data_IF_239659445805
#
_entry.id   IF_239659445805
#
_cell.length_a   1.000
_cell.length_b   1.000
_cell.length_c   1.000
_cell.angle_alpha   90.00
_cell.angle_beta   90.00
_cell.angle_gamma   90.00
#
_symmetry.space_group_name_H-M   'P 1'
#
loop_
_entity.id
_entity.type
_entity.pdbx_description
1 polymer ?
#
# COMPACT_ATOMS: atom_id res chain seq x y z
N UNK A 1 -13.90 -6.03 -14.72
CA UNK A 1 -14.50 -4.88 -14.16
C UNK A 1 -14.04 -3.15 -13.56
N UNK A 2 -14.25 -2.48 -13.06
CA UNK A 2 -13.82 -1.49 -13.40
C UNK A 2 -14.22 -0.59 -12.14
N UNK A 3 -12.89 -0.09 -11.65
CA UNK A 3 -12.62 0.75 -10.66
C UNK A 3 -13.04 2.33 -11.07
N UNK A 4 -13.76 2.93 -10.01
CA UNK A 4 -13.92 4.90 -10.41
C UNK A 4 -12.70 5.33 -10.36
N UNK A 5 -11.57 5.14 -9.65
CA UNK A 5 -10.86 5.38 -9.48
C UNK A 5 -9.44 4.89 -10.62
N UNK A 6 -9.28 3.93 -10.86
CA UNK A 6 -8.07 3.31 -11.51
C UNK A 6 -8.24 2.71 -12.60
N UNK A 7 -9.83 2.94 -12.84
CA UNK A 7 -10.32 2.31 -14.49
C UNK A 7 -10.52 0.58 -14.10
N UNK A 8 -10.54 0.26 -15.55
CA UNK A 8 -10.15 -0.86 -15.51
C UNK A 8 -9.24 -1.97 -14.84
N UNK A 9 -9.52 -2.95 -13.91
CA UNK A 9 -9.16 -4.14 -13.31
C UNK A 9 -9.41 -5.12 -13.71
N UNK A 10 -8.22 -6.17 -13.84
CA UNK A 10 -8.26 -7.55 -13.89
C UNK A 10 -8.12 -8.74 -13.33
N UNK A 11 -8.61 -9.64 -13.11
CA UNK A 11 -7.91 -10.82 -12.30
C UNK A 11 -6.41 -11.25 -12.53
N UNK A 12 -5.66 -11.54 -11.55
CA UNK A 12 -4.28 -11.95 -11.86
C UNK A 12 -4.78 -13.24 -11.78
N UNK A 13 -3.57 -14.39 -12.97
CA UNK A 13 -3.30 -15.83 -13.22
C UNK A 13 -3.26 -16.83 -11.52
N UNK A 14 -2.94 -16.21 -10.61
CA UNK A 14 -2.52 -16.67 -9.68
C UNK A 14 -3.61 -16.75 -8.44
N UNK A 15 -3.99 -15.97 -8.41
CA UNK A 15 -5.35 -15.89 -7.18
C UNK A 15 -6.63 -15.00 -7.93
N UNK A 16 -7.44 -15.94 -7.89
CA UNK A 16 -9.37 -15.67 -8.89
C UNK A 16 -9.76 -14.45 -8.09
N UNK A 17 -9.73 -14.21 -6.73
CA UNK A 17 -10.19 -13.17 -6.20
C UNK A 17 -9.79 -11.89 -5.65
N UNK A 18 -8.42 -11.76 -6.37
CA UNK A 18 -6.87 -10.81 -6.71
C UNK A 18 -7.45 -10.11 -7.97
N UNK A 19 -7.36 -8.74 -8.24
CA UNK A 19 -7.55 -8.00 -8.94
C UNK A 19 -6.45 -6.73 -8.93
N UNK A 20 -6.21 -6.62 -10.27
CA UNK A 20 -4.93 -5.57 -10.36
C UNK A 20 -5.25 -4.63 -11.23
N UNK A 21 -5.13 -3.12 -11.11
CA UNK A 21 -4.66 -2.03 -11.76
C UNK A 21 -3.84 -2.12 -13.10
N UNK A 22 -4.10 -1.65 -14.37
CA UNK A 22 -2.35 -0.67 -14.99
C UNK A 22 -2.17 -0.24 -13.24
N UNK A 23 -0.61 0.20 -13.62
CA UNK A 23 0.43 1.31 -12.77
C UNK A 23 -0.61 2.60 -12.55
N UNK A 24 -1.02 3.21 -11.55
CA UNK A 24 -1.24 4.24 -10.93
C UNK A 24 -0.10 5.35 -10.58
N UNK A 25 0.12 6.53 -11.05
CA UNK A 25 0.02 7.61 -10.26
C UNK A 25 0.05 8.01 -8.72
N UNK A 26 1.16 7.90 -7.46
CA UNK A 26 0.26 8.10 -6.30
C UNK A 26 1.44 9.53 -5.56
N UNK A 27 0.71 10.16 -5.19
CA UNK A 27 1.40 10.98 -4.73
C UNK A 27 1.95 11.46 -3.79
N UNK A 28 1.70 10.61 -2.66
CA UNK A 28 2.29 10.08 -1.58
C UNK A 28 3.63 9.48 -1.78
N UNK A 29 3.95 8.74 -3.13
CA UNK A 29 5.52 8.08 -3.39
C UNK A 29 5.88 9.01 -4.75
N UNK A 30 5.90 10.53 -4.47
CA UNK A 30 6.49 10.81 -5.33
C UNK A 30 5.74 11.17 -7.02
N UNK A 31 4.69 10.73 -6.92
CA UNK A 31 4.04 10.12 -8.13
C UNK A 31 4.26 9.21 -8.82
N UNK A 32 5.29 8.39 -8.12
CA UNK A 32 5.75 6.68 -8.98
C UNK A 32 4.68 5.85 -8.99
N UNK A 33 4.38 5.32 -10.48
CA UNK A 33 3.49 4.88 -10.84
C UNK A 33 3.33 3.45 -10.18
N UNK A 34 2.02 2.80 -9.42
CA UNK A 34 2.64 1.58 -8.75
C UNK A 34 1.38 0.70 -8.89
N UNK A 35 1.05 -0.50 -9.07
CA UNK A 35 -0.50 -1.29 -8.87
C UNK A 35 -0.87 -1.15 -7.87
N UNK A 36 -2.32 -1.33 -7.99
CA UNK A 36 -3.58 -1.51 -7.07
C UNK A 36 -3.90 -2.64 -7.04
N UNK A 37 -3.86 -3.33 -6.06
CA UNK A 37 -4.98 -4.42 -6.06
C UNK A 37 -5.80 -4.50 -5.01
N UNK A 38 -6.53 -5.19 -5.37
CA UNK A 38 -8.11 -5.62 -4.62
C UNK A 38 -8.26 -6.33 -4.72
N UNK A 39 -8.62 -7.31 -3.50
CA UNK A 39 -8.87 -8.66 -3.16
C UNK A 39 -10.31 -9.52 -2.83
N UNK A 40 -11.17 -8.38 -3.05
CA UNK A 40 -13.03 -9.28 -3.38
C UNK A 40 -13.53 -8.20 -4.21
N UNK A 41 -12.62 -7.67 -5.17
CA UNK A 41 -13.27 -6.67 -6.05
C UNK A 41 -14.58 -7.39 -6.76
N UNK A 42 -15.14 -8.47 -6.79
CA UNK A 42 -16.04 -9.39 -7.21
C UNK A 42 -17.57 -8.65 -6.04
N UNK A 43 -17.31 -7.92 -5.06
CA UNK A 43 -18.44 -7.59 -4.29
C UNK A 43 -18.58 -6.23 -4.43
N UNK A 44 -19.47 -6.10 -5.31
CA UNK A 44 -19.71 -4.59 -5.32
C UNK A 44 -19.90 -3.35 -4.32
N UNK A 45 -20.40 -3.92 -2.96
CA UNK A 45 -20.17 -3.02 -1.32
C UNK A 45 -19.07 -2.98 -1.38
N UNK A 46 -17.87 -3.69 -1.55
CA UNK A 46 -16.66 -3.70 -1.43
C UNK A 46 -15.90 -2.59 -2.03
N UNK A 47 -15.89 -3.15 -3.82
CA UNK A 47 -15.46 -2.33 -4.18
C UNK A 47 -16.32 -0.54 -4.26
N UNK A 48 -17.22 -0.22 -4.10
CA UNK A 48 -17.50 1.15 -3.47
C UNK A 48 -16.54 1.74 -2.68
N UNK A 49 -16.80 0.90 -1.63
CA UNK A 49 -15.88 1.22 -0.36
C UNK A 49 -14.57 1.08 -0.32
N UNK A 50 -13.58 0.26 -1.62
CA UNK A 50 -12.43 0.03 -1.74
C UNK A 50 -12.21 1.67 -2.00
N UNK A 51 -12.75 1.75 -3.22
CA UNK A 51 -12.88 3.05 -4.20
C UNK A 51 -12.63 4.32 -3.14
N UNK A 52 -13.16 4.65 -2.33
CA UNK A 52 -13.64 5.80 -1.60
C UNK A 52 -12.40 5.78 -0.54
N UNK A 53 -12.06 4.92 0.13
CA UNK A 53 -10.62 4.76 0.82
C UNK A 53 -9.47 4.93 -0.38
N UNK A 54 -9.94 4.40 -0.97
CA UNK A 54 -8.35 4.69 -1.75
C UNK A 54 -8.22 6.28 -2.53
N UNK A 55 -9.61 6.78 -2.59
CA UNK A 55 -9.11 7.97 -3.01
C UNK A 55 -8.96 9.00 -1.96
N UNK A 56 -9.20 8.92 -0.41
CA UNK A 56 -8.41 9.48 0.44
C UNK A 56 -7.09 9.06 0.34
N UNK A 57 -6.67 7.79 0.64
CA UNK A 57 -5.47 7.68 0.12
C UNK A 57 -4.60 8.60 -0.80
N UNK A 58 -5.42 8.75 -2.09
CA UNK A 58 -4.46 9.69 -3.18
C UNK A 58 -4.23 10.68 -3.16
N UNK A 59 -4.93 11.52 -2.10
CA UNK A 59 -5.11 12.55 -1.71
C UNK A 59 -3.62 13.11 -0.94
N UNK A 60 -3.13 11.93 -0.16
CA UNK A 60 -1.75 12.51 0.29
C UNK A 60 -0.93 12.42 0.02
N UNK A 61 0.02 13.50 0.40
CA UNK A 61 1.25 14.04 -0.31
C UNK A 61 2.77 13.17 0.35
N UNK A 62 3.68 14.16 0.18
CA UNK A 62 4.87 13.77 0.37
C UNK A 62 4.99 14.37 1.39
N UNK A 63 4.23 15.31 2.53
CA UNK A 63 4.40 15.80 3.84
C UNK A 63 3.91 14.61 4.96
N UNK A 64 2.87 14.13 3.91
CA UNK A 64 2.14 13.23 4.89
C UNK A 64 2.93 12.21 4.99
N UNK A 65 3.63 11.67 4.19
CA UNK A 65 5.08 10.58 4.12
C UNK A 65 6.09 11.09 5.16
N UNK A 66 6.33 11.81 4.89
CA UNK A 66 7.42 12.61 6.78
C UNK A 66 6.67 12.33 7.74
N UNK A 67 5.60 12.65 7.76
CA UNK A 67 4.72 12.65 9.15
C UNK A 67 4.91 11.41 9.58
N UNK A 68 4.55 10.22 8.41
CA UNK A 68 4.50 8.61 8.79
C UNK A 68 5.43 8.27 8.64
N UNK A 69 6.88 8.70 8.93
CA UNK A 69 8.30 7.81 9.05
C UNK A 69 8.29 7.22 9.97
N UNK A 70 7.65 7.65 10.99
CA UNK A 70 7.87 7.20 12.72
C UNK A 70 6.35 5.70 12.86
N UNK A 71 5.86 5.61 12.14
CA UNK A 71 5.03 4.62 11.84
C UNK A 71 6.38 3.76 10.94
N UNK A 72 6.80 3.83 10.08
CA UNK A 72 7.64 2.69 9.11
C UNK A 72 8.66 2.57 9.85
N UNK A 73 9.41 3.36 10.72
CA UNK A 73 10.32 3.06 11.20
C UNK A 73 10.22 1.96 12.42
N UNK A 74 9.34 2.23 13.02
CA UNK A 74 9.04 1.22 14.60
C UNK A 74 8.23 0.38 13.71
N UNK A 75 8.16 -0.11 12.95
CA UNK A 75 7.34 -1.23 12.42
C UNK A 75 8.73 -1.83 11.96
N UNK A 76 10.00 -1.57 11.00
CA UNK A 76 11.53 -1.80 10.61
C UNK A 76 12.10 -2.29 12.17
N UNK A 77 11.59 -1.05 13.36
CA UNK A 77 12.49 -1.88 14.80
C UNK A 77 11.92 -3.03 14.74
N UNK A 78 10.70 -3.22 14.89
CA UNK A 78 10.12 -4.21 15.69
C UNK A 78 10.63 -5.34 14.41
N UNK A 79 10.43 -5.47 13.77
CA UNK A 79 11.28 -6.65 12.67
C UNK A 79 12.58 -6.71 12.75
N UNK A 80 13.00 -5.85 13.02
CA UNK A 80 14.74 -5.71 13.42
C UNK A 80 14.91 -7.18 14.62
N UNK A 81 14.05 -6.23 15.61
CA UNK A 81 13.85 -7.37 17.05
C UNK A 81 13.93 -8.46 16.58
N UNK A 82 12.71 -9.34 15.71
CA UNK A 82 12.73 -10.98 15.88
C UNK A 82 13.80 -11.63 14.63
N UNK A 83 14.58 -10.32 13.73
CA UNK A 83 15.87 -11.11 13.32
C UNK A 83 15.53 -11.29 11.69
N UNK A 84 14.26 -10.51 11.47
CA UNK A 84 13.69 -11.17 10.38
C UNK A 84 14.65 -10.14 8.94
N UNK A 85 15.49 -8.83 9.20
CA UNK A 85 16.18 -8.18 8.12
C UNK A 85 17.42 -7.72 8.68
N UNK A 86 18.38 -7.64 7.96
CA UNK A 86 19.87 -6.74 8.40
C UNK A 86 19.51 -5.35 8.75
N UNK A 87 20.04 -4.82 10.22
CA UNK A 87 20.06 -3.51 10.15
C UNK A 87 20.64 -2.97 8.66
N UNK A 88 19.38 -1.49 8.85
CA UNK A 88 19.77 -0.56 7.55
C UNK A 88 20.66 0.50 8.72
N UNK A 89 21.58 1.88 7.40
CA UNK A 89 22.21 2.63 7.98
C UNK A 89 21.21 3.88 8.02
N UNK A 90 19.82 4.00 9.27
CA UNK A 90 19.49 5.20 8.99
C UNK A 90 19.89 6.07 9.86
N UNK A 91 19.90 7.49 9.38
CA UNK A 91 19.96 8.32 10.64
C UNK A 91 19.20 9.40 11.43
N UNK A 92 18.30 9.22 10.41
CA UNK A 92 16.97 9.97 10.84
C UNK A 92 16.03 9.08 10.45
N UNK A 93 14.91 9.25 11.43
CA UNK A 93 13.72 8.27 11.28
C UNK A 93 12.92 9.01 9.79
N UNK A 94 12.75 9.50 9.44
CA UNK A 94 12.87 10.12 7.82
C UNK A 94 13.12 9.62 7.11
N UNK A 95 14.55 9.26 7.52
CA UNK A 95 15.31 8.21 6.50
C UNK A 95 15.14 6.77 6.01
N UNK A 96 14.13 6.32 6.78
CA UNK A 96 13.20 5.08 6.59
C UNK A 96 13.14 4.82 4.97
N UNK A 97 12.29 6.25 4.76
CA UNK A 97 12.07 5.93 3.21
C UNK A 97 13.20 5.73 2.25
N UNK A 98 13.73 5.95 2.61
CA UNK A 98 15.44 5.55 1.47
C UNK A 98 15.79 4.04 1.00
N UNK A 99 14.71 3.36 2.22
CA UNK A 99 14.68 2.21 2.05
C UNK A 99 13.33 1.06 1.52
N UNK A 100 12.59 2.26 1.50
CA UNK A 100 11.30 1.36 1.27
C UNK A 100 11.27 2.14 0.26
N UNK A 101 10.71 0.78 -1.58
CA UNK A 101 10.04 0.59 -2.17
C UNK A 101 8.83 -0.44 -2.32
N UNK A 102 7.64 0.46 -2.23
CA UNK A 102 6.46 -0.37 -2.84
C UNK A 102 6.10 -1.12 -3.93
N UNK A 103 6.04 -2.17 -4.19
CA UNK A 103 6.04 -2.55 -5.80
C UNK A 103 4.72 -2.66 -5.79
N UNK A 104 3.65 -2.63 -5.45
CA UNK A 104 2.07 -2.70 -4.99
C UNK A 104 1.42 -2.14 -3.64
N UNK A 105 0.30 -1.53 -4.23
CA UNK A 105 -0.96 -1.32 -3.14
C UNK A 105 -1.97 -2.40 -3.09
N UNK A 106 -2.22 -2.71 -1.63
CA UNK A 106 -3.40 -3.68 -2.00
C UNK A 106 -4.37 -3.09 -0.70
N UNK A 107 -5.54 -3.06 -1.25
CA UNK A 107 -6.87 -2.74 -0.84
C UNK A 107 -7.71 -3.96 -0.45
N UNK A 108 -7.70 -4.15 0.94
CA UNK A 108 -8.34 -5.28 1.34
C UNK A 108 -9.33 -4.87 2.77
N UNK A 109 -10.20 -5.40 2.66
CA UNK A 109 -11.04 -5.46 4.13
C UNK A 109 -10.27 -6.34 5.09
N UNK A 110 -10.46 -5.47 6.36
CA UNK A 110 -10.55 -6.36 7.36
C UNK A 110 -11.55 -6.56 8.39
N UNK A 111 -11.54 -7.02 9.65
CA UNK A 111 -13.05 -7.78 9.87
C UNK A 111 -13.85 -6.74 10.91
N UNK A 112 -12.85 -5.30 10.95
CA UNK A 112 -13.69 -4.25 11.49
C UNK A 112 -13.78 -2.68 10.71
N UNK A 113 -12.89 -3.07 9.65
CA UNK A 113 -12.96 -1.63 8.77
C UNK A 113 -11.89 -2.02 7.17
N UNK A 114 -11.82 -1.15 6.26
CA UNK A 114 -11.28 -1.43 5.08
C UNK A 114 -10.25 -0.79 5.32
N UNK A 115 -8.95 -1.26 4.46
CA UNK A 115 -7.51 -0.66 4.73
C UNK A 115 -6.58 -0.48 3.29
N UNK A 116 -5.60 0.18 3.17
CA UNK A 116 -4.95 0.35 2.35
C UNK A 116 -3.77 -0.21 2.81
N UNK A 117 -2.91 -1.28 2.24
CA UNK A 117 -1.72 -1.21 2.62
C UNK A 117 -0.35 -1.56 1.38
N UNK A 118 0.57 -1.26 1.65
CA UNK A 118 1.78 -0.93 0.84
C UNK A 118 2.60 -2.90 0.95
N UNK A 119 2.95 -3.38 -0.34
CA UNK A 119 3.29 -4.94 -0.45
C UNK A 119 4.79 -4.29 -1.17
N UNK A 120 6.13 -4.80 -0.47
CA UNK A 120 7.50 -4.78 -1.04
C UNK A 120 7.72 -6.01 -1.60
N UNK A 121 9.13 -5.94 -2.38
CA UNK A 121 9.74 -6.79 -2.96
C UNK A 121 10.47 -7.54 -1.95
N UNK A 122 10.06 -7.51 -0.93
CA UNK A 122 11.26 -8.11 0.02
C UNK A 122 10.16 -8.69 1.10
N UNK A 123 8.67 -8.81 1.28
CA UNK A 123 7.59 -9.35 2.21
C UNK A 123 7.40 -8.44 3.11
N UNK A 124 7.57 -7.63 3.13
CA UNK A 124 7.01 -6.42 4.50
C UNK A 124 5.78 -5.79 3.33
N UNK A 125 4.55 -5.82 4.54
CA UNK A 125 3.71 -5.39 4.29
C UNK A 125 3.12 -4.70 5.25
N UNK A 126 3.29 -3.54 4.65
CA UNK A 126 2.73 -2.26 5.58
C UNK A 126 1.54 -1.74 5.57
N UNK A 127 0.33 -1.69 6.82
CA UNK A 127 -1.28 -0.90 7.13
C UNK A 127 -0.86 0.52 6.47
N UNK A 128 -1.26 0.91 5.66
CA UNK A 128 -1.34 2.63 5.48
C UNK A 128 -2.60 2.97 5.64
N UNK A 129 -2.93 2.90 6.97
CA UNK A 129 -4.81 4.27 7.38
C UNK A 129 -5.82 3.85 6.66
#
# INVERSE_FOLDING_TARGET
MESRIVGQIRPVEYDLDFFESDPYPISYFDNKKIKIGFIEAKHEPYLIAADNVLQNFLILDNQDKIKDSKLVFDYYSETLKYGYTSPLNIIDVADVWNFVYPSEVIVHWDERLLLCGLRGKKNMDYTCF
#
